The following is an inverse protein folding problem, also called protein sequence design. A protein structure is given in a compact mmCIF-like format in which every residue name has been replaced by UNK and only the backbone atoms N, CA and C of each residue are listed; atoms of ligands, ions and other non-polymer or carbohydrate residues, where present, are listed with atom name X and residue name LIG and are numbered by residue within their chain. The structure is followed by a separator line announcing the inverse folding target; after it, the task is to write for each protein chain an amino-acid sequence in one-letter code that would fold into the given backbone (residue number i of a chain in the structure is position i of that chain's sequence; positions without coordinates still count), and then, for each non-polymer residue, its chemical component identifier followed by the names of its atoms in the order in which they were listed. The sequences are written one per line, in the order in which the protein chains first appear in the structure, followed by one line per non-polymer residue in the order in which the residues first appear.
data_IF_345866277791
#
_entry.id   IF_345866277791
#
_cell.length_a   1.000
_cell.length_b   1.000
_cell.length_c   1.000
_cell.angle_alpha   90.00
_cell.angle_beta   90.00
_cell.angle_gamma   90.00
#
_symmetry.space_group_name_H-M   'P 1'
#
loop_
_entity.id
_entity.type
_entity.pdbx_description
1 polymer ?
#
# COMPACT_ATOMS: atom_id res chain seq x y z
N UNK A 1 2.62 17.86 3.11
CA UNK A 1 0.98 17.58 3.25
C UNK A 1 1.43 15.85 3.74
N UNK A 2 1.68 15.46 3.17
CA UNK A 2 1.91 13.86 3.75
C UNK A 2 1.55 14.05 5.20
N UNK A 3 2.04 14.37 6.21
CA UNK A 3 2.13 14.24 7.64
C UNK A 3 0.41 14.73 7.83
N UNK A 4 0.46 15.66 7.79
CA UNK A 4 -1.50 16.20 7.48
C UNK A 4 -2.59 14.62 7.18
N UNK A 5 -2.48 14.73 5.48
CA UNK A 5 -3.03 13.30 5.52
C UNK A 5 -2.76 12.55 6.06
N UNK A 6 -1.95 11.81 6.84
CA UNK A 6 -1.86 10.79 7.65
C UNK A 6 -2.35 10.86 8.93
N UNK A 7 -2.28 12.27 9.77
CA UNK A 7 -3.46 12.72 10.59
C UNK A 7 -5.03 12.53 10.30
N UNK A 8 -5.26 13.22 8.98
CA UNK A 8 -6.77 12.64 8.97
C UNK A 8 -6.76 11.45 8.60
N UNK A 9 -6.43 10.49 8.11
CA UNK A 9 -6.61 9.18 8.04
C UNK A 9 -6.65 8.07 9.56
N UNK A 10 -5.53 8.68 10.47
CA UNK A 10 -5.95 8.18 11.87
C UNK A 10 -7.05 8.81 12.34
N UNK A 11 -7.54 10.11 12.00
CA UNK A 11 -8.87 10.10 12.46
C UNK A 11 -9.77 9.79 11.87
N UNK A 12 -9.89 9.04 10.94
CA UNK A 12 -10.64 8.06 9.84
C UNK A 12 -11.17 9.30 9.09
N UNK A 13 -10.73 10.48 8.37
CA UNK A 13 -11.26 11.43 7.83
C UNK A 13 -10.84 10.97 6.28
N UNK A 14 -11.36 10.28 5.81
CA UNK A 14 -10.26 9.42 5.12
C UNK A 14 -10.89 10.18 3.61
N UNK A 15 -11.64 10.82 2.89
CA UNK A 15 -12.02 11.55 2.15
C UNK A 15 -11.07 12.77 2.28
N UNK A 16 -10.68 13.35 3.03
CA UNK A 16 -9.77 14.55 3.63
C UNK A 16 -8.47 13.80 3.33
N UNK A 17 -8.19 12.63 3.91
CA UNK A 17 -6.67 12.19 3.74
C UNK A 17 -6.26 11.74 1.82
N UNK A 18 -7.35 11.28 1.27
CA UNK A 18 -7.19 10.82 -0.02
C UNK A 18 -6.57 12.21 -1.02
N UNK A 19 -7.50 13.26 -0.33
CA UNK A 19 -7.56 14.56 -0.96
C UNK A 19 -5.95 14.66 -0.90
N UNK A 20 -5.57 15.15 0.35
CA UNK A 20 -4.10 15.67 1.00
C UNK A 20 -3.24 14.69 0.18
N UNK A 21 -3.09 13.49 0.23
CA UNK A 21 -2.10 12.25 -1.07
C UNK A 21 -2.40 12.47 -2.05
N UNK A 22 -3.39 12.68 -2.80
CA UNK A 22 -3.32 13.06 -4.23
C UNK A 22 -2.36 14.17 -3.82
N UNK A 23 -3.06 15.32 -3.45
CA UNK A 23 -1.91 16.91 -3.78
C UNK A 23 -0.71 16.35 -3.26
N UNK A 24 -0.18 15.92 -2.08
CA UNK A 24 0.93 15.47 -1.68
C UNK A 24 1.90 15.10 -3.32
N UNK A 25 1.25 14.17 -3.75
CA UNK A 25 1.92 12.97 -5.01
C UNK A 25 2.26 14.03 -5.93
N UNK A 26 1.15 15.14 -6.44
CA UNK A 26 1.30 16.06 -7.47
C UNK A 26 2.24 16.92 -7.04
N UNK A 27 2.03 17.56 -5.97
CA UNK A 27 3.40 18.48 -5.41
C UNK A 27 5.02 17.16 -5.42
N UNK A 28 4.84 16.57 -5.38
CA UNK A 28 6.26 15.60 -4.94
C UNK A 28 7.47 15.89 -6.59
N UNK A 29 6.69 16.23 -7.96
CA UNK A 29 7.23 16.25 -9.27
C UNK A 29 7.75 15.12 -9.30
N UNK A 30 8.83 15.09 -9.93
CA UNK A 30 9.81 13.50 -10.25
C UNK A 30 10.12 13.39 -9.04
N UNK A 31 10.16 13.46 -7.88
CA UNK A 31 10.97 12.53 -6.60
C UNK A 31 9.92 11.22 -6.54
N UNK A 32 10.62 10.22 -7.12
CA UNK A 32 10.11 9.08 -6.61
C UNK A 32 9.68 8.24 -4.90
N UNK A 33 10.36 8.73 -4.15
CA UNK A 33 10.47 8.66 -2.74
C UNK A 33 9.33 9.24 -2.31
N UNK A 34 9.25 10.39 -2.83
CA UNK A 34 8.23 11.34 -1.93
C UNK A 34 6.83 10.86 -2.88
N UNK A 35 7.00 10.59 -4.14
CA UNK A 35 5.87 9.95 -4.99
C UNK A 35 5.37 8.87 -4.26
N UNK A 36 6.28 7.82 -3.94
CA UNK A 36 5.91 6.40 -3.19
C UNK A 36 4.94 6.79 -1.80
N UNK A 37 5.83 7.52 -1.20
CA UNK A 37 4.93 7.53 0.12
C UNK A 37 3.92 8.64 0.08
N UNK A 38 3.51 9.17 -0.88
CA UNK A 38 2.05 9.88 -0.77
C UNK A 38 1.10 8.93 -1.86
N UNK A 39 1.60 8.11 -2.47
CA UNK A 39 0.47 6.79 -3.17
C UNK A 39 0.43 5.85 -2.14
N UNK A 40 1.65 4.96 -1.80
CA UNK A 40 1.04 4.28 -0.05
C UNK A 40 0.21 4.59 0.99
N UNK A 41 0.66 6.11 1.08
CA UNK A 41 -0.54 6.37 2.23
C UNK A 41 -2.09 6.03 1.27
N UNK A 42 -2.56 6.96 0.12
CA UNK A 42 -3.29 7.02 -0.53
C UNK A 42 -4.05 5.76 -0.82
N UNK A 43 -3.11 4.77 -1.11
CA UNK A 43 -3.50 3.24 -0.91
C UNK A 43 -4.41 2.67 0.57
N UNK A 44 -3.53 3.53 1.40
CA UNK A 44 -3.67 2.61 2.80
C UNK A 44 -5.44 3.62 3.30
N UNK A 45 -5.16 4.77 2.82
CA UNK A 45 -6.54 5.50 3.45
C UNK A 45 -7.95 5.20 2.66
N UNK A 46 -7.81 4.93 0.98
CA UNK A 46 -8.61 4.32 0.20
C UNK A 46 -9.08 2.80 0.65
N UNK A 47 -7.98 1.86 0.96
CA UNK A 47 -8.01 0.73 1.87
C UNK A 47 -8.93 0.95 3.27
N UNK A 48 -8.64 1.87 4.01
CA UNK A 48 -9.40 2.18 5.28
C UNK A 48 -11.09 2.46 5.03
N UNK A 49 -11.31 3.69 3.55
CA UNK A 49 -12.36 3.56 3.53
C UNK A 49 -12.97 2.75 2.76
N UNK A 50 -13.02 1.62 2.60
CA UNK A 50 -13.38 0.51 1.52
C UNK A 50 -13.56 0.69 0.18
N UNK A 51 -13.07 1.65 0.07
CA UNK A 51 -12.85 2.42 -1.60
C UNK A 51 -12.14 1.33 -2.42
N UNK A 52 -12.29 -0.04 -2.20
CA UNK A 52 -11.04 -1.46 -2.69
C UNK A 52 -10.57 -0.72 -4.24
N UNK A 53 -11.52 -0.44 -5.32
CA UNK A 53 -10.90 -0.42 -6.20
C UNK A 53 -10.06 0.56 -6.59
N UNK A 54 -10.21 1.67 -5.96
CA UNK A 54 -9.18 2.59 -5.93
C UNK A 54 -7.79 2.53 -4.77
N UNK A 55 -7.97 1.65 -4.12
CA UNK A 55 -7.09 0.97 -3.34
C UNK A 55 -6.09 0.25 -4.26
N UNK A 56 -6.51 -0.43 -5.00
CA UNK A 56 -6.21 -1.45 -5.88
C UNK A 56 -5.46 -0.74 -7.16
N UNK A 57 -6.10 -0.06 -7.85
CA UNK A 57 -5.59 0.91 -8.83
C UNK A 57 -4.52 2.08 -8.83
N UNK A 58 -4.41 2.39 -6.77
CA UNK A 58 -3.23 3.53 -6.57
C UNK A 58 -2.16 2.22 -6.51
N UNK A 59 -2.51 0.94 -6.12
CA UNK A 59 -1.30 0.10 -5.96
C UNK A 59 -0.45 0.03 -6.58
N UNK A 60 -1.30 -0.67 -8.28
CA UNK A 60 -0.46 -0.64 -9.17
C UNK A 60 0.01 0.46 -10.51
N UNK A 61 0.31 1.62 -9.55
CA UNK A 61 0.69 3.05 -10.29
C UNK A 61 2.05 2.99 -9.04
N UNK A 62 1.51 2.94 -7.68
CA UNK A 62 2.49 3.19 -6.85
C UNK A 62 3.79 1.69 -7.34
N UNK A 63 3.40 0.53 -7.47
CA UNK A 63 4.40 -0.39 -7.91
C UNK A 63 5.48 -0.08 -9.16
N UNK A 64 5.23 0.25 -10.38
CA UNK A 64 5.77 1.30 -11.03
C UNK A 64 6.64 2.08 -10.84
N UNK A 65 6.49 2.96 -9.66
CA UNK A 65 7.67 3.73 -9.06
C UNK A 65 9.17 3.03 -8.77
N UNK A 66 10.29 3.58 -8.83
CA UNK A 66 11.19 3.24 -8.10
C UNK A 66 12.04 4.24 -7.37
N UNK A 67 11.50 4.25 -6.01
CA UNK A 67 12.11 4.48 -5.03
C UNK A 67 13.17 4.18 -4.35
N UNK A 68 14.05 4.85 -4.36
CA UNK A 68 15.59 4.74 -3.83
C UNK A 68 15.57 4.48 -2.56
N UNK A 69 15.27 5.73 -1.72
CA UNK A 69 15.25 5.89 0.03
C UNK A 69 14.27 4.75 0.33
N UNK A 70 12.92 4.72 -0.50
CA UNK A 70 12.02 4.57 0.46
C UNK A 70 11.60 3.19 -0.46
N UNK A 71 12.63 2.04 -0.20
CA UNK A 71 12.34 0.63 -0.68
C UNK A 71 11.75 -0.21 0.05
N UNK A 72 11.65 0.16 1.35
CA UNK A 72 10.80 -0.50 2.38
C UNK A 72 8.81 -0.78 1.61
N UNK A 73 8.31 0.71 0.88
CA UNK A 73 7.24 1.16 0.37
C UNK A 73 6.98 -0.14 -0.57
N UNK A 74 7.76 -0.82 -1.37
CA UNK A 74 6.97 -1.41 -2.41
C UNK A 74 6.59 -3.05 -1.91
N UNK A 75 7.22 -3.98 -1.09
CA UNK A 75 6.79 -5.24 -0.23
C UNK A 75 5.17 -4.76 0.18
N UNK A 76 5.31 -3.39 0.81
CA UNK A 76 4.25 -3.14 1.55
C UNK A 76 3.08 -3.06 0.84
N UNK A 77 3.56 -2.36 -0.37
CA UNK A 77 2.24 -2.10 -0.86
C UNK A 77 1.87 -3.19 -1.64
N UNK A 78 2.39 -4.27 -2.22
CA UNK A 78 2.27 -5.61 -2.31
C UNK A 78 1.51 -6.47 -1.04
N UNK A 79 1.98 -6.10 -0.21
CA UNK A 79 1.12 -6.87 1.11
C UNK A 79 -0.23 -6.24 0.93
N UNK A 80 -0.43 -4.64 1.43
CA UNK A 80 -1.73 -4.29 0.83
C UNK A 80 -2.59 -4.64 -0.05
N UNK A 81 -2.18 -4.74 -1.31
CA UNK A 81 -2.37 -4.99 -2.31
C UNK A 81 -3.42 -6.42 -2.07
N UNK A 82 -2.80 -7.68 -1.28
CA UNK A 82 -2.99 -8.67 -0.95
C UNK A 82 -4.27 -8.74 -0.06
N UNK A 83 -4.01 -7.77 0.72
CA UNK A 83 -5.78 -7.90 2.04
C UNK A 83 -6.85 -6.63 0.89
N UNK A 84 -6.30 -5.92 0.08
CA UNK A 84 -7.38 -5.69 -0.59
C UNK A 84 -8.05 -6.26 -1.74
N UNK A 85 -7.26 -7.25 -2.49
CA UNK A 85 -7.77 -8.08 -3.27
C UNK A 85 -8.82 -9.39 -2.56
N UNK A 86 -8.33 -9.64 -1.21
CA UNK A 86 -8.75 -10.64 -0.55
C UNK A 86 -10.16 -9.94 0.28
N UNK A 87 -10.30 -9.01 0.55
CA UNK A 87 -11.31 -7.86 0.61
C UNK A 87 -12.28 -8.36 -0.23
N UNK A 88 -11.75 -8.13 -1.71
CA UNK A 88 -12.92 -8.08 -2.88
C UNK A 88 -13.07 -9.17 -3.28
N UNK A 89 -12.78 -10.54 -2.25
CA UNK A 89 -13.18 -12.00 -2.53
C UNK A 89 -12.00 -12.41 -3.35
N UNK A 90 -11.32 -11.73 -4.19
CA UNK A 90 -10.31 -12.21 -5.26
C UNK A 90 -8.99 -12.47 -4.87
N UNK A 91 -9.30 -14.28 -4.25
CA UNK A 91 -8.69 -14.88 -3.39
C UNK A 91 -7.15 -15.40 -4.44
N UNK A 92 -7.06 -15.74 -5.50
CA UNK A 92 -6.54 -15.86 -6.08
C UNK A 92 -5.26 -14.61 -6.43
N UNK A 93 -5.81 -13.72 -6.65
CA UNK A 93 -4.98 -12.42 -6.93
C UNK A 93 -4.55 -11.79 -5.65
N UNK A 94 -5.27 -12.22 -4.45
CA UNK A 94 -4.37 -12.01 -3.08
C UNK A 94 -3.88 -12.46 -2.85
N UNK A 95 -3.20 -14.24 -3.14
CA UNK A 95 -2.52 -15.20 -3.13
C UNK A 95 -1.26 -14.69 -3.87
N UNK A 96 -1.18 -14.01 -5.35
CA UNK A 96 -0.49 -13.61 -6.06
C UNK A 96 0.53 -12.42 -5.62
N UNK A 97 -0.19 -11.43 -5.15
CA UNK A 97 0.03 -10.21 -4.63
C UNK A 97 0.94 -10.43 -3.05
N UNK A 98 0.19 -11.56 -2.73
CA UNK A 98 1.33 -11.97 -1.11
C UNK A 98 2.90 -12.35 -1.59
N UNK A 99 2.65 -13.60 -2.44
CA UNK A 99 3.92 -13.70 -2.95
C UNK A 99 4.57 -12.73 -3.53
N UNK A 100 4.59 -11.51 -3.97
CA UNK A 100 5.46 -10.95 -4.43
C UNK A 100 6.16 -9.80 -3.09
N UNK A 101 5.93 -10.58 -1.95
CA UNK A 101 6.45 -9.76 -1.11
C UNK A 101 7.60 -10.25 -0.57
N UNK A 102 7.70 -11.40 -0.76
CA UNK A 102 9.09 -12.54 -0.82
C UNK A 102 10.45 -12.51 -2.08
N UNK A 103 9.70 -11.62 -3.03
CA UNK A 103 10.60 -10.84 -4.27
C UNK A 103 11.57 -9.76 -3.56
N UNK A 104 11.34 -9.43 -2.66
CA UNK A 104 12.33 -8.22 -2.16
C UNK A 104 12.36 -8.42 -0.35
N UNK A 105 14.42 -8.50 -0.05
CA UNK A 105 14.89 -8.30 1.22
C UNK A 105 15.60 -7.37 1.41
N UNK A 106 16.29 -7.30 2.03
CA UNK A 106 17.02 -6.49 3.03
C UNK A 106 16.73 -5.23 3.48
N UNK A 107 14.89 -4.98 3.66
CA UNK A 107 14.87 -3.83 4.35
C UNK A 107 14.31 -3.83 6.19
N UNK A 108 14.22 -3.39 6.84
CA UNK A 108 14.30 -2.44 8.29
C UNK A 108 13.00 -3.93 9.00
N UNK A 109 12.19 -4.12 7.89
CA UNK A 109 11.21 -4.97 8.70
C UNK A 109 10.60 -5.94 8.24
N UNK A 110 11.56 -6.82 7.36
CA UNK A 110 10.87 -8.22 6.65
C UNK A 110 10.21 -9.20 7.18
N UNK A 111 10.86 -9.19 8.31
CA UNK A 111 10.17 -10.99 8.94
C UNK A 111 8.94 -10.67 9.27
N UNK A 112 8.84 -8.96 10.22
CA UNK A 112 7.50 -8.96 10.67
C UNK A 112 6.51 -8.80 9.81
N UNK A 113 7.18 -8.59 8.20
CA UNK A 113 6.01 -8.64 6.93
C UNK A 113 5.99 -9.94 6.42
N UNK A 114 6.73 -10.47 6.07
CA UNK A 114 6.88 -12.04 6.08
C UNK A 114 5.47 -12.73 6.99
N UNK A 115 5.73 -12.74 8.23
CA UNK A 115 4.85 -13.45 9.39
C UNK A 115 3.50 -12.98 8.94
N UNK A 116 3.26 -11.54 8.60
CA UNK A 116 1.84 -11.04 8.11
C UNK A 116 1.55 -11.86 7.02
N UNK A 117 2.45 -12.00 5.91
CA UNK A 117 1.55 -12.52 4.62
C UNK A 117 2.04 -14.10 5.08
N UNK A 118 2.17 -14.78 5.96
CA UNK A 118 2.19 -16.20 5.88
C UNK A 118 0.84 -16.21 6.90
N UNK A 119 0.74 -15.49 7.69
CA UNK A 119 -0.79 -15.83 8.37
C UNK A 119 -2.21 -15.09 7.52
N UNK A 120 -1.79 -14.08 6.50
CA UNK A 120 -2.82 -14.20 5.87
C UNK A 120 -3.04 -15.29 4.52
N UNK A 121 -2.28 -15.67 4.31
CA UNK A 121 -1.97 -16.84 3.42
C UNK A 121 -2.83 -18.21 3.83
N UNK A 122 -2.76 -18.16 5.27
CA UNK A 122 -3.47 -19.84 5.89
C UNK A 122 -4.84 -19.29 6.11
N UNK A 123 -5.68 -18.24 6.30
CA UNK A 123 -6.44 -17.43 6.44
C UNK A 123 -7.34 -18.10 5.06
N UNK A 124 -6.84 -17.79 4.06
CA UNK A 124 -7.40 -17.87 2.61
C UNK A 124 -6.83 -19.61 2.23
N UNK A 125 -6.68 -20.54 2.95
CA UNK A 125 -6.59 -22.26 2.90
C UNK A 125 -6.94 -22.89 3.29
N UNK A 126 -7.83 -22.53 4.61
CA UNK A 126 -8.97 -23.42 5.35
C UNK A 126 -10.52 -23.20 4.89
#
# INVERSE_FOLDING_TARGET
LIVKAGNESSQKNYARAVELFKESFQRAGANADIQARAMYGLQQAQFDADSLVGAAATANQLLALQPINEVWIIPHAWFKLGQTYAKQGRIADARAAFSRVDDYDDYDFQERLEGQVKDELKKMGG
#
